data_IF_002517744410
#
_entry.id   IF_002517744410
#
_cell.length_a   1.000
_cell.length_b   1.000
_cell.length_c   1.000
_cell.angle_alpha   90.00
_cell.angle_beta   90.00
_cell.angle_gamma   90.00
#
_symmetry.space_group_name_H-M   'P 1'
#
loop_
_entity.id
_entity.type
_entity.pdbx_description
1 polymer ?
#
# COMPACT_ATOMS: atom_id res chain seq x y z
N UNK A 1 18.47 8.70 3.80
CA UNK A 1 18.46 9.60 1.82
C UNK A 1 17.45 9.76 1.38
N UNK A 2 16.94 11.00 1.42
CA UNK A 2 15.75 11.21 1.21
C UNK A 2 15.31 10.69 -0.23
N UNK A 3 14.42 9.77 -0.57
CA UNK A 3 14.02 9.19 -2.13
C UNK A 3 13.47 9.89 -2.47
N UNK A 4 14.06 10.41 -4.07
CA UNK A 4 13.05 10.97 -5.40
C UNK A 4 12.03 10.63 -5.72
N UNK A 5 11.02 11.08 -5.83
CA UNK A 5 9.72 10.85 -6.44
C UNK A 5 10.03 9.80 -8.12
N UNK A 6 10.03 8.47 -8.01
CA UNK A 6 9.88 7.84 -9.76
C UNK A 6 9.30 8.93 -10.31
N UNK A 7 10.00 8.41 -11.79
CA UNK A 7 9.34 8.59 -12.79
C UNK A 7 8.06 7.69 -13.07
N UNK A 8 6.55 8.04 -13.35
CA UNK A 8 5.42 7.26 -13.36
C UNK A 8 4.87 7.53 -15.05
N UNK A 9 4.57 6.78 -15.34
CA UNK A 9 3.99 6.02 -16.67
C UNK A 9 2.27 6.90 -16.65
N UNK A 10 2.56 8.07 -16.35
CA UNK A 10 1.22 8.61 -16.39
C UNK A 10 1.25 10.09 -17.59
N UNK A 11 -0.38 10.65 -17.68
CA UNK A 11 -0.87 11.89 -18.63
C UNK A 11 -0.50 13.05 -18.21
N UNK A 12 -0.56 12.84 -16.22
CA UNK A 12 -0.47 14.57 -16.15
C UNK A 12 0.35 14.60 -14.96
N UNK A 13 1.08 15.98 -14.77
CA UNK A 13 2.32 16.38 -14.33
C UNK A 13 1.76 16.58 -12.16
N UNK A 14 1.66 14.82 -12.09
CA UNK A 14 1.64 14.86 -10.64
C UNK A 14 2.52 15.49 -9.49
N UNK A 15 3.63 15.80 -10.11
CA UNK A 15 4.79 16.39 -9.24
C UNK A 15 3.97 17.72 -9.22
N UNK A 16 4.04 18.55 -9.84
CA UNK A 16 3.15 20.11 -10.25
C UNK A 16 2.13 20.18 -8.99
N UNK A 17 0.97 19.19 -9.62
CA UNK A 17 -0.34 18.81 -8.34
C UNK A 17 0.43 18.39 -6.75
N UNK A 18 1.64 17.73 -6.37
CA UNK A 18 1.48 17.42 -5.45
C UNK A 18 2.44 18.86 -4.78
N UNK A 19 3.06 19.11 -5.01
CA UNK A 19 3.84 21.04 -4.62
C UNK A 19 2.87 21.96 -4.75
N UNK A 20 1.64 21.92 -5.59
CA UNK A 20 0.66 22.97 -5.46
C UNK A 20 0.03 22.22 -3.99
N UNK A 21 -0.72 21.28 -3.66
CA UNK A 21 -1.50 20.72 -3.22
C UNK A 21 -0.34 20.73 -1.38
N UNK A 22 0.38 20.68 -1.28
CA UNK A 22 1.59 20.68 -0.08
C UNK A 22 1.36 22.33 -0.26
N UNK A 23 1.96 23.14 -1.03
CA UNK A 23 2.18 24.75 -0.81
C UNK A 23 0.99 24.89 -0.12
N UNK A 24 -0.76 24.93 -0.63
CA UNK A 24 -1.84 25.37 0.14
C UNK A 24 -2.12 25.11 1.03
N UNK A 25 -1.46 23.66 1.60
CA UNK A 25 -2.09 23.04 3.02
C UNK A 25 -0.89 23.83 4.09
N UNK A 26 -0.07 24.18 3.24
CA UNK A 26 1.79 25.11 4.17
C UNK A 26 0.60 26.25 4.24
N UNK A 27 0.02 26.95 3.33
CA UNK A 27 -0.48 28.23 3.38
C UNK A 27 -1.36 28.29 4.54
N UNK A 28 -2.60 27.04 4.63
CA UNK A 28 -3.73 27.44 5.27
C UNK A 28 -3.25 26.88 6.90
N UNK A 29 -2.44 26.07 6.92
CA UNK A 29 -2.76 25.30 8.36
C UNK A 29 -0.74 25.85 9.01
N UNK A 30 -0.41 26.71 8.40
CA UNK A 30 1.05 27.16 8.81
C UNK A 30 1.79 25.72 9.63
N UNK A 31 2.40 26.35 11.45
CA UNK A 31 2.97 25.53 11.92
C UNK A 31 2.34 23.94 12.72
N UNK A 32 0.95 24.40 12.32
CA UNK A 32 0.32 22.66 12.65
C UNK A 32 0.50 21.71 11.37
N UNK A 33 1.08 21.64 10.04
CA UNK A 33 1.29 20.88 9.22
C UNK A 33 2.95 20.26 9.34
N UNK A 34 3.03 19.53 9.87
CA UNK A 34 4.90 18.77 10.27
C UNK A 34 5.46 18.56 9.34
N UNK A 35 4.84 16.62 8.83
CA UNK A 35 5.29 16.54 7.42
C UNK A 35 3.87 15.60 6.55
N UNK A 36 4.87 16.00 4.83
CA UNK A 36 3.41 14.94 4.12
C UNK A 36 4.45 14.08 2.98
N UNK A 37 3.63 12.74 3.36
CA UNK A 37 4.89 11.93 2.54
C UNK A 37 4.07 11.54 1.23
N UNK A 38 4.18 11.43 -0.10
CA UNK A 38 3.25 10.71 -0.89
C UNK A 38 3.77 8.91 -0.85
N UNK A 39 2.93 8.28 -0.73
CA UNK A 39 2.57 6.74 -0.35
C UNK A 39 1.98 6.09 -1.75
N UNK A 40 1.92 5.05 -1.64
CA UNK A 40 1.19 4.27 -2.93
C UNK A 40 1.18 4.06 -4.38
N UNK A 41 1.22 3.77 -4.93
CA UNK A 41 1.44 3.63 -6.48
C UNK A 41 2.63 4.78 -7.16
N UNK A 42 1.79 6.04 -7.10
CA UNK A 42 3.54 7.25 -7.10
C UNK A 42 4.47 6.87 -6.62
N UNK A 43 4.57 6.73 -5.09
CA UNK A 43 5.83 6.77 -4.67
C UNK A 43 6.64 5.25 -5.00
N UNK A 44 6.06 4.46 -5.11
CA UNK A 44 6.92 3.54 -5.56
C UNK A 44 7.18 3.54 -7.42
N UNK A 45 6.50 4.02 -8.49
CA UNK A 45 6.55 4.01 -9.29
C UNK A 45 6.28 3.15 -10.30
N UNK A 46 4.98 2.42 -10.10
CA UNK A 46 4.15 1.69 -10.71
C UNK A 46 2.34 2.57 -10.64
N UNK A 47 2.71 3.66 -10.90
CA UNK A 47 1.12 4.38 -10.72
C UNK A 47 0.60 4.38 -12.56
N UNK A 48 -0.85 4.55 -12.91
CA UNK A 48 -0.83 4.49 -14.06
C UNK A 48 -2.22 5.33 -14.00
N UNK A 49 -3.20 5.96 -15.30
CA UNK A 49 -3.69 7.35 -15.15
C UNK A 49 -5.11 6.79 -13.99
N UNK A 50 -5.33 5.48 -13.98
CA UNK A 50 -6.31 5.22 -13.21
C UNK A 50 -6.22 5.40 -11.56
N UNK A 51 -4.91 5.67 -11.03
CA UNK A 51 -4.35 5.58 -9.96
C UNK A 51 -4.32 7.03 -8.90
N UNK A 52 -5.17 6.93 -8.09
CA UNK A 52 -5.28 8.31 -6.99
C UNK A 52 -3.42 8.40 -6.16
N UNK A 53 -3.52 9.53 -6.38
CA UNK A 53 -2.70 10.35 -5.58
C UNK A 53 -2.68 9.86 -3.90
N UNK A 54 -2.15 9.21 -3.34
CA UNK A 54 -1.89 8.87 -1.96
C UNK A 54 -1.09 9.54 -1.20
N UNK A 55 -1.65 10.41 -0.46
CA UNK A 55 -0.97 11.02 1.15
C UNK A 55 -1.00 11.31 1.93
N UNK A 56 -0.08 11.34 3.13
CA UNK A 56 -0.06 11.18 4.42
C UNK A 56 0.58 11.95 5.01
N UNK A 57 -0.55 12.77 5.83
CA UNK A 57 -0.13 13.79 6.61
C UNK A 57 0.14 13.95 8.10
N UNK A 58 1.17 14.84 8.50
CA UNK A 58 1.29 14.56 9.80
C UNK A 58 1.21 16.04 10.47
N UNK A 59 0.69 16.25 11.42
CA UNK A 59 -0.10 17.63 11.85
C UNK A 59 -0.04 17.62 13.71
N UNK A 60 0.54 18.61 13.82
CA UNK A 60 1.19 18.71 15.53
C UNK A 60 -0.37 18.07 16.23
N UNK A 61 -1.75 18.93 16.14
CA UNK A 61 -2.61 18.23 16.64
C UNK A 61 -4.06 18.12 15.48
N UNK A 62 -4.59 17.00 15.74
CA UNK A 62 -5.85 16.98 14.63
C UNK A 62 -7.09 17.63 15.33
N UNK A 63 -7.77 18.06 15.15
CA UNK A 63 -9.44 18.65 14.96
C UNK A 63 -10.35 18.86 13.63
N UNK A 64 -11.01 19.03 14.01
CA UNK A 64 -12.37 19.31 12.72
C UNK A 64 -12.23 20.36 11.51
N UNK A 65 -11.18 21.13 11.67
CA UNK A 65 -10.49 22.47 11.07
C UNK A 65 -9.40 21.78 10.40
N UNK A 66 -8.51 21.20 10.67
CA UNK A 66 -7.28 20.87 10.42
C UNK A 66 -8.42 19.24 8.86
N UNK A 67 -8.69 18.48 9.60
CA UNK A 67 -9.20 17.71 8.75
C UNK A 67 -9.91 17.98 7.35
N UNK A 68 -11.11 18.99 7.78
CA UNK A 68 -11.91 20.24 6.98
C UNK A 68 -10.88 20.41 5.94
N UNK A 69 -9.92 21.63 6.25
CA UNK A 69 -8.85 21.76 5.24
C UNK A 69 -8.08 20.86 4.60
N UNK A 70 -7.58 19.72 5.17
CA UNK A 70 -7.17 19.00 4.13
C UNK A 70 -8.07 18.86 3.57
N UNK A 71 -9.19 18.55 3.51
CA UNK A 71 -10.01 17.71 2.53
C UNK A 71 -10.43 18.53 1.29
N UNK A 72 -10.47 20.12 2.08
CA UNK A 72 -10.61 21.34 0.90
C UNK A 72 -9.86 21.22 -0.37
N UNK A 73 -8.37 21.12 0.13
CA UNK A 73 -7.65 21.81 -0.20
C UNK A 73 -7.12 20.00 -1.20
N UNK A 74 -7.33 19.32 -0.80
CA UNK A 74 -7.24 17.65 -1.85
C UNK A 74 -8.07 17.74 -3.16
N UNK A 75 -9.82 17.65 -2.72
CA UNK A 75 -10.60 18.22 -3.34
C UNK A 75 -10.39 19.53 -4.90
N UNK A 76 -10.13 20.69 -3.87
CA UNK A 76 -9.71 21.79 -4.89
C UNK A 76 -8.62 21.78 -6.13
N UNK A 77 -7.16 20.96 -5.21
CA UNK A 77 -6.38 20.76 -6.15
C UNK A 77 -6.82 19.78 -7.62
N UNK A 78 -6.93 18.55 -7.21
CA UNK A 78 -8.13 17.21 -8.03
C UNK A 78 -8.60 17.79 -8.84
N UNK A 79 -9.50 19.19 -8.87
CA UNK A 79 -10.48 19.32 -9.36
C UNK A 79 -9.05 20.62 -10.54
N UNK A 80 -8.87 21.36 -10.06
CA UNK A 80 -8.06 22.33 -10.95
C UNK A 80 -7.06 21.57 -12.03
N UNK A 81 -6.39 20.41 -11.81
CA UNK A 81 -5.22 19.57 -12.78
C UNK A 81 -6.01 18.45 -13.06
N UNK A 82 -7.71 18.20 -12.78
CA UNK A 82 -8.25 16.96 -13.47
C UNK A 82 -7.39 16.18 -13.21
N UNK A 83 -6.73 15.57 -12.05
CA UNK A 83 -6.42 14.50 -11.96
C UNK A 83 -7.84 13.51 -10.73
N UNK A 84 -7.44 12.28 -11.00
CA UNK A 84 -8.53 11.73 -10.35
C UNK A 84 -9.04 12.35 -8.87
N UNK A 85 -7.79 11.80 -7.50
CA UNK A 85 -8.02 12.13 -6.33
C UNK A 85 -6.84 12.14 -5.84
N UNK A 86 -6.55 13.13 -4.81
CA UNK A 86 -5.52 13.03 -3.80
C UNK A 86 -6.33 12.43 -2.66
N UNK A 87 -5.88 11.17 -2.24
CA UNK A 87 -6.30 10.26 -0.97
C UNK A 87 -5.52 10.78 0.03
N UNK A 88 -5.83 11.22 1.10
CA UNK A 88 -5.49 11.94 2.30
C UNK A 88 -5.28 10.65 3.45
N UNK A 89 -4.41 10.94 4.38
CA UNK A 89 -4.77 9.98 5.54
C UNK A 89 -3.89 10.94 6.25
N UNK A 90 -4.18 10.98 7.48
CA UNK A 90 -4.05 12.16 8.46
C UNK A 90 -3.83 11.79 10.00
N UNK A 91 -2.86 11.96 10.50
CA UNK A 91 -2.27 11.55 11.55
C UNK A 91 -1.67 12.94 12.51
N UNK A 92 -2.03 12.76 14.12
CA UNK A 92 -1.08 13.88 14.90
C UNK A 92 0.00 13.61 14.80
N UNK A 93 0.95 13.95 15.83
CA UNK A 93 2.18 13.65 15.72
C UNK A 93 2.39 12.69 17.24
N UNK A 94 1.46 12.72 17.75
CA UNK A 94 1.49 11.89 19.01
C UNK A 94 0.68 10.61 18.91
N UNK A 95 -0.28 10.61 17.83
CA UNK A 95 -0.82 9.09 17.31
C UNK A 95 0.59 8.99 16.21
N UNK A 96 1.72 9.32 15.32
CA UNK A 96 2.42 8.84 14.80
C UNK A 96 3.51 8.49 15.20
N UNK A 97 3.93 8.73 16.75
CA UNK A 97 4.43 8.47 17.43
C UNK A 97 4.25 7.35 19.09
N UNK A 98 3.06 6.88 19.08
CA UNK A 98 2.25 5.76 19.71
C UNK A 98 2.77 4.80 18.95
N UNK A 99 3.20 3.81 20.25
CA UNK A 99 3.33 2.47 19.98
C UNK A 99 2.27 1.69 19.31
N UNK A 100 0.96 2.23 18.87
CA UNK A 100 0.47 1.64 18.03
C UNK A 100 0.59 1.04 16.56
N UNK A 101 0.85 2.77 16.06
CA UNK A 101 1.31 3.26 15.18
C UNK A 101 2.77 2.18 14.77
N UNK A 102 3.33 2.29 15.99
CA UNK A 102 4.64 1.85 15.55
C UNK A 102 4.97 0.00 15.29
N UNK A 103 3.61 -0.39 16.11
CA UNK A 103 3.89 -1.96 15.28
C UNK A 103 2.56 -2.18 14.28
N UNK A 104 2.20 -0.53 13.41
CA UNK A 104 1.17 -0.67 12.14
C UNK A 104 2.19 -0.88 11.02
N UNK A 105 1.50 -1.37 9.98
CA UNK A 105 2.57 -1.77 9.35
C UNK A 105 2.98 -0.94 8.48
N UNK A 106 2.20 0.59 8.29
CA UNK A 106 2.31 1.76 7.77
C UNK A 106 3.24 2.18 8.22
N UNK A 107 3.89 2.28 8.96
CA UNK A 107 5.51 2.73 9.91
C UNK A 107 6.36 2.49 8.98
N UNK A 108 6.79 0.88 8.96
CA UNK A 108 7.89 0.71 8.50
C UNK A 108 7.60 0.25 6.56
N UNK A 109 6.11 0.35 6.41
CA UNK A 109 6.51 0.90 5.02
C UNK A 109 6.86 2.40 4.24
N UNK A 110 6.27 3.12 4.86
CA UNK A 110 6.62 4.88 4.97
C UNK A 110 8.11 4.75 4.72
N UNK A 111 8.46 4.40 5.45
CA UNK A 111 10.44 4.10 5.07
C UNK A 111 10.78 3.34 3.68
N UNK A 112 10.37 2.29 3.42
CA UNK A 112 10.39 1.43 2.41
C UNK A 112 9.94 1.32 0.84
N UNK A 113 9.03 2.52 0.73
CA UNK A 113 8.26 2.81 0.25
C UNK A 113 7.24 4.16 -0.50
N UNK A 114 7.40 4.84 0.58
CA UNK A 114 7.06 6.37 0.75
C UNK A 114 8.07 7.77 0.40
N UNK A 115 7.73 9.28 -0.05
CA UNK A 115 8.96 9.79 -0.41
C UNK A 115 8.30 11.23 -0.05
N UNK A 116 8.93 11.69 1.17
CA UNK A 116 8.88 12.55 1.58
C UNK A 116 9.02 13.87 1.27
N UNK A 117 7.64 14.43 1.09
CA UNK A 117 7.38 15.86 0.12
C UNK A 117 7.64 16.96 0.74
N UNK A 118 7.37 16.92 2.25
CA UNK A 118 7.57 18.20 3.28
C UNK A 118 8.25 17.88 4.52
N UNK A 119 8.67 19.11 5.02
CA UNK A 119 9.23 18.40 7.06
C UNK A 119 10.45 17.70 7.00
N UNK A 120 10.44 17.29 8.02
CA UNK A 120 11.59 16.34 8.42
C UNK A 120 10.85 15.24 9.03
N UNK A 121 11.56 14.12 9.21
CA UNK A 121 11.16 12.90 9.71
C UNK A 121 11.01 13.31 11.26
N UNK A 122 10.14 12.54 12.01
CA UNK A 122 9.89 13.02 13.15
C UNK A 122 10.55 11.83 13.70
N UNK A 123 10.65 10.31 13.51
CA UNK A 123 10.81 9.28 14.10
C UNK A 123 11.95 8.47 13.66
N UNK A 124 13.07 7.94 14.38
CA UNK A 124 13.97 6.90 13.45
C UNK A 124 13.69 5.66 13.98
N UNK A 125 13.45 4.99 12.85
CA UNK A 125 13.25 3.63 12.40
C UNK A 125 14.31 2.70 12.67
N UNK A 126 14.04 2.24 14.16
CA UNK A 126 14.83 1.13 14.44
C UNK A 126 14.33 -0.32 14.18
N UNK A 127 15.21 -0.98 13.71
CA UNK A 127 14.73 -2.33 13.74
C UNK A 127 13.97 -2.77 12.60
N UNK A 128 14.50 -2.22 11.29
CA UNK A 128 13.26 -2.17 10.58
C UNK A 128 13.11 -3.44 9.78
N UNK A 129 13.95 -4.35 9.84
CA UNK A 129 13.43 -5.46 9.50
C UNK A 129 12.70 -6.65 10.33
N UNK A 130 13.09 -6.10 11.87
CA UNK A 130 12.17 -7.13 12.74
C UNK A 130 10.47 -6.78 12.80
N UNK A 131 10.27 -5.27 12.59
CA UNK A 131 9.27 -4.84 12.52
C UNK A 131 8.34 -5.14 11.31
N UNK A 132 9.18 -5.31 9.91
CA UNK A 132 8.53 -5.47 8.80
C UNK A 132 8.31 -6.88 8.77
N UNK A 133 8.82 -7.93 9.52
CA UNK A 133 9.18 -9.48 9.41
C UNK A 133 7.53 -9.68 10.66
N UNK A 134 7.63 -8.73 11.73
CA UNK A 134 5.81 -9.19 12.38
C UNK A 134 5.00 -8.77 11.34
N UNK A 135 4.95 -7.69 10.74
CA UNK A 135 3.59 -7.03 10.47
C UNK A 135 3.12 -7.79 8.93
N UNK A 136 4.11 -7.89 8.43
CA UNK A 136 3.74 -9.43 7.24
C UNK A 136 2.78 -10.25 7.57
N UNK A 137 3.85 -10.91 8.89
CA UNK A 137 3.01 -11.97 9.18
C UNK A 137 1.95 -11.97 9.56
N UNK A 138 1.53 -10.99 10.55
CA UNK A 138 0.45 -10.68 11.30
C UNK A 138 -0.65 -10.08 10.01
N UNK A 139 -0.22 -9.47 8.89
CA UNK A 139 -1.05 -9.58 7.94
C UNK A 139 -1.47 -10.75 6.85
N UNK A 140 -0.60 -11.11 6.45
CA UNK A 140 -0.94 -12.28 6.11
C UNK A 140 -1.72 -13.32 6.59
N UNK A 141 -2.05 -13.48 7.68
CA UNK A 141 -2.37 -13.91 8.62
C UNK A 141 -4.10 -13.93 8.57
N UNK A 142 -4.53 -12.11 8.54
CA UNK A 142 -5.63 -11.79 8.20
C UNK A 142 -6.21 -12.11 6.41
N UNK A 143 -5.15 -12.07 5.24
CA UNK A 143 -5.15 -12.61 3.81
C UNK A 143 -5.94 -13.91 3.93
N UNK A 144 -4.81 -14.81 4.75
CA UNK A 144 -5.51 -16.46 5.07
C UNK A 144 -6.54 -17.19 5.68
N UNK A 145 -7.40 -16.02 6.78
CA UNK A 145 -8.58 -15.98 7.11
C UNK A 145 -9.77 -15.35 5.80
N UNK A 146 -9.23 -14.69 5.18
CA UNK A 146 -10.20 -14.43 4.18
C UNK A 146 -10.87 -15.73 3.30
N UNK A 147 -9.36 -16.51 2.87
CA UNK A 147 -9.06 -17.45 2.08
C UNK A 147 -10.14 -18.67 2.60
N UNK A 148 -10.17 -19.03 4.14
CA UNK A 148 -10.22 -19.81 5.06
C UNK A 148 -12.03 -19.86 5.05
N UNK A 149 -12.62 -18.25 5.07
CA UNK A 149 -13.82 -18.10 5.29
C UNK A 149 -14.31 -18.63 3.37
N UNK A 150 -13.96 -17.80 2.21
CA UNK A 150 -14.56 -18.52 1.07
C UNK A 150 -14.57 -20.14 1.12
N UNK A 151 -13.55 -20.84 2.00
CA UNK A 151 -13.54 -22.85 1.76
C UNK A 151 -14.47 -22.64 2.47
N UNK A 152 -14.57 -22.29 3.64
CA UNK A 152 -15.69 -22.95 4.70
C UNK A 152 -17.01 -22.69 4.46
N UNK A 153 -17.46 -21.52 3.92
CA UNK A 153 -18.84 -21.39 3.35
C UNK A 153 -18.70 -22.09 1.79
N UNK A 154 -18.09 -22.53 1.44
CA UNK A 154 -18.45 -23.44 -0.17
C UNK A 154 -18.50 -22.38 -0.94
N UNK A 155 -18.04 -21.20 -1.28
CA UNK A 155 -18.22 -19.62 -1.70
C UNK A 155 -18.46 -20.53 -3.39
N UNK A 156 -19.78 -20.37 -3.96
CA UNK A 156 -19.70 -20.28 -5.26
C UNK A 156 -18.68 -19.62 -6.29
N UNK A 157 -18.53 -20.47 -7.23
CA UNK A 157 -17.32 -19.99 -7.98
C UNK A 157 -17.25 -18.64 -9.01
N UNK A 158 -18.88 -18.69 -9.23
CA UNK A 158 -19.28 -17.32 -9.79
C UNK A 158 -19.91 -16.29 -9.11
N UNK A 159 -19.60 -15.97 -7.50
CA UNK A 159 -19.23 -15.07 -6.82
C UNK A 159 -17.88 -14.57 -6.48
N UNK A 160 -16.88 -15.99 -6.77
CA UNK A 160 -15.46 -16.10 -7.28
C UNK A 160 -14.91 -14.97 -7.83
N UNK A 161 -15.26 -13.49 -8.19
CA UNK A 161 -15.22 -12.50 -9.12
C UNK A 161 -13.77 -12.24 -8.97
N UNK A 162 -12.70 -11.91 -9.97
CA UNK A 162 -11.46 -11.32 -9.80
C UNK A 162 -11.92 -9.98 -8.84
N UNK A 163 -12.51 -9.34 -9.46
CA UNK A 163 -12.70 -8.41 -8.33
C UNK A 163 -12.56 -8.59 -6.43
N UNK A 164 -13.43 -9.49 -6.42
CA UNK A 164 -13.66 -9.49 -5.01
C UNK A 164 -12.38 -10.12 -4.36
N UNK A 165 -12.03 -11.10 -4.91
CA UNK A 165 -10.68 -11.71 -4.62
C UNK A 165 -9.15 -10.91 -4.75
N UNK A 166 -9.52 -9.82 -5.95
CA UNK A 166 -8.49 -9.08 -5.97
C UNK A 166 -8.72 -7.96 -4.84
N UNK A 167 -9.63 -8.00 -4.08
CA UNK A 167 -9.89 -6.60 -2.95
C UNK A 167 -9.82 -7.08 -2.11
N UNK A 168 -9.69 -8.42 -1.47
CA UNK A 168 -9.76 -9.07 -0.20
C UNK A 168 -8.51 -9.76 -0.16
N UNK A 169 -8.14 -10.39 -1.15
CA UNK A 169 -6.72 -11.70 -1.14
C UNK A 169 -5.88 -10.54 -2.09
N UNK A 170 -5.68 -10.62 -3.17
CA UNK A 170 -4.93 -10.68 -4.35
C UNK A 170 -4.07 -8.98 -4.11
N UNK A 171 -4.41 -7.84 -3.39
CA UNK A 171 -3.99 -6.53 -3.32
C UNK A 171 -3.41 -6.64 -2.13
N UNK A 172 -4.09 -6.99 -1.01
CA UNK A 172 -3.27 -7.02 0.53
C UNK A 172 -2.02 -8.19 0.40
N UNK A 173 -2.18 -9.29 -0.26
CA UNK A 173 -1.28 -9.86 -0.59
C UNK A 173 0.07 -9.29 -0.99
N UNK A 174 0.07 -9.12 -2.30
CA UNK A 174 0.70 -7.72 -2.95
C UNK A 174 1.77 -6.96 -2.21
N UNK A 175 1.20 -6.65 -1.03
CA UNK A 175 1.90 -5.88 -0.13
C UNK A 175 2.53 -6.72 0.70
N UNK A 176 1.84 -7.44 1.07
CA UNK A 176 2.89 -8.20 2.40
C UNK A 176 3.97 -9.57 1.67
N UNK A 177 3.67 -9.77 0.44
CA UNK A 177 5.03 -10.31 -0.54
C UNK A 177 5.66 -9.18 -0.44
N UNK A 178 6.06 -8.11 -1.08
CA UNK A 178 7.11 -6.80 -0.80
C UNK A 178 8.13 -7.38 0.56
N UNK A 179 7.40 -7.57 1.68
CA UNK A 179 7.65 -7.18 2.71
C UNK A 179 8.52 -8.26 2.68
N UNK A 180 7.60 -9.25 2.97
CA UNK A 180 8.44 -10.85 2.54
C UNK A 180 10.33 -10.90 1.97
N UNK A 181 9.93 -10.17 0.54
CA UNK A 181 11.44 -10.30 0.14
C UNK A 181 11.99 -8.98 0.67
N UNK A 182 11.75 -7.99 1.19
CA UNK A 182 12.52 -7.27 1.92
C UNK A 182 13.48 -7.62 2.97
N UNK A 183 12.43 -8.56 3.62
CA UNK A 183 13.43 -9.95 5.17
C UNK A 183 13.67 -10.61 4.52
N UNK A 184 13.91 -11.44 3.23
CA UNK A 184 14.52 -12.20 2.18
C UNK A 184 15.80 -12.15 1.68
N UNK A 185 16.26 -10.73 1.47
CA UNK A 185 16.78 -10.44 0.71
C UNK A 185 17.58 -9.24 0.70
N UNK A 186 16.57 -8.01 2.15
CA UNK A 186 17.22 -6.85 1.87
C UNK A 186 16.75 -5.66 1.02
N UNK A 187 16.25 -6.40 -0.36
CA UNK A 187 15.60 -5.41 -1.13
C UNK A 187 13.61 -5.22 -1.03
N UNK A 188 13.48 -4.04 -1.25
CA UNK A 188 11.95 -3.92 -1.64
C UNK A 188 11.31 -3.90 -2.89
N UNK A 189 10.82 -4.83 -3.10
CA UNK A 189 10.14 -4.65 -4.71
C UNK A 189 9.22 -3.31 -4.73
N UNK A 190 9.65 -2.64 -5.68
CA UNK A 190 8.75 -1.11 -6.00
C UNK A 190 7.23 -1.86 -7.11
N UNK A 191 7.59 -2.41 -7.74
CA UNK A 191 6.56 -2.48 -8.65
C UNK A 191 6.35 -4.17 -9.00
N UNK A 192 5.15 -4.41 -9.16
CA UNK A 192 4.72 -5.69 -9.30
C UNK A 192 5.63 -6.52 -9.87
N UNK A 193 6.20 -6.27 -11.32
CA UNK A 193 7.48 -6.87 -11.96
C UNK A 193 8.47 -6.89 -11.02
N UNK A 194 9.12 -6.19 -10.64
CA UNK A 194 10.13 -6.40 -9.61
C UNK A 194 9.65 -7.34 -8.75
N UNK A 195 8.37 -7.45 -8.79
CA UNK A 195 8.29 -8.55 -7.17
C UNK A 195 8.07 -10.31 -7.97
N UNK A 196 7.08 -10.09 -9.20
CA UNK A 196 7.02 -11.21 -10.53
C UNK A 196 8.46 -11.94 -10.32
N UNK A 197 9.82 -11.22 -10.64
CA UNK A 197 11.14 -11.75 -11.01
C UNK A 197 12.14 -11.84 -9.82
N UNK A 198 11.50 -11.42 -8.56
CA UNK A 198 12.03 -11.76 -7.30
C UNK A 198 11.77 -12.91 -6.80
N UNK A 199 10.81 -13.48 -7.50
CA UNK A 199 10.42 -14.96 -7.11
C UNK A 199 11.10 -16.43 -8.74
N UNK A 200 11.56 -17.36 -7.82
CA UNK A 200 11.82 -18.48 -8.94
C UNK A 200 11.31 -19.54 -8.73
N UNK A 201 10.17 -19.56 -7.61
CA UNK A 201 9.38 -20.50 -7.24
C UNK A 201 7.81 -20.48 -7.66
N UNK A 202 7.07 -21.43 -7.39
CA UNK A 202 5.83 -21.58 -7.39
C UNK A 202 5.06 -20.25 -6.68
N UNK A 203 5.49 -19.82 -5.79
CA UNK A 203 5.00 -18.31 -5.05
C UNK A 203 5.16 -17.48 -6.53
N UNK A 204 5.69 -17.66 -7.79
CA UNK A 204 5.48 -16.47 -8.63
C UNK A 204 4.14 -16.13 -9.16
N UNK A 205 3.03 -17.62 -9.24
CA UNK A 205 2.15 -17.71 -9.15
C UNK A 205 1.21 -16.71 -8.80
N UNK A 206 1.43 -16.50 -7.16
CA UNK A 206 0.52 -15.53 -6.96
C UNK A 206 0.58 -14.36 -7.04
N UNK A 207 1.55 -13.71 -7.85
CA UNK A 207 1.95 -12.80 -8.02
C UNK A 207 1.35 -12.61 -9.86
N UNK A 208 1.54 -13.40 -10.76
CA UNK A 208 0.71 -13.64 -12.18
C UNK A 208 -0.72 -13.69 -11.89
N UNK A 209 -1.27 -14.22 -10.70
CA UNK A 209 -2.94 -14.40 -10.35
C UNK A 209 -3.27 -12.68 -10.68
N UNK A 210 -2.42 -11.60 -9.87
CA UNK A 210 -2.78 -10.36 -9.60
C UNK A 210 -2.24 -9.56 -11.03
N UNK A 211 -1.61 -10.18 -11.81
CA UNK A 211 -1.01 -9.24 -12.97
C UNK A 211 -1.83 -9.79 -14.31
N UNK A 212 -2.33 -10.81 -14.25
CA UNK A 212 -3.20 -11.34 -14.95
C UNK A 212 -4.57 -12.08 -14.98
N UNK A 213 -5.92 -11.08 -15.26
CA UNK A 213 -6.81 -11.37 -14.84
C UNK A 213 -7.68 -12.63 -15.97
N UNK A 214 -7.04 -12.35 -16.56
CA UNK A 214 -7.29 -13.55 -17.77
C UNK A 214 -7.08 -14.78 -17.12
N UNK A 215 -5.99 -15.33 -16.84
CA UNK A 215 -5.66 -16.43 -16.49
C UNK A 215 -5.90 -16.81 -14.78
N UNK A 216 -6.38 -15.77 -14.22
CA UNK A 216 -7.37 -16.15 -13.04
C UNK A 216 -8.57 -16.41 -13.10
N UNK A 217 -9.37 -15.92 -13.61
CA UNK A 217 -10.63 -15.99 -14.21
C UNK A 217 -10.77 -17.34 -14.69
N UNK A 218 -9.87 -17.81 -15.96
CA UNK A 218 -10.33 -19.06 -16.29
C UNK A 218 -9.89 -20.18 -15.37
N UNK A 219 -8.57 -19.83 -14.56
CA UNK A 219 -8.72 -20.95 -13.22
C UNK A 219 -9.26 -21.01 -11.90
N UNK A 220 -10.27 -20.03 -11.68
CA UNK A 220 -11.15 -19.89 -10.75
C UNK A 220 -12.02 -20.96 -11.30
N UNK A 221 -12.56 -20.60 -12.94
CA UNK A 221 -13.82 -21.19 -13.49
C UNK A 221 -13.31 -22.58 -13.69
N UNK A 222 -12.16 -22.78 -13.77
CA UNK A 222 -12.03 -24.44 -13.70
C UNK A 222 -12.02 -25.50 -12.62
N UNK A 223 -10.76 -24.63 -11.36
CA UNK A 223 -10.83 -25.47 -10.53
C UNK A 223 -10.54 -24.33 -8.94
N UNK A 224 -11.80 -24.20 -8.49
CA UNK A 224 -12.07 -22.57 -7.78
C UNK A 224 -11.13 -23.32 -6.24
N UNK A 225 -11.56 -24.17 -5.82
CA UNK A 225 -11.38 -24.56 -4.89
C UNK A 225 -9.48 -25.01 -4.97
N UNK A 226 -9.58 -25.58 -5.82
CA UNK A 226 -7.98 -25.57 -5.74
C UNK A 226 -6.82 -24.12 -6.19
N UNK A 227 -7.59 -23.25 -6.71
CA UNK A 227 -6.47 -21.94 -6.78
C UNK A 227 -6.58 -21.48 -5.34
N UNK A 228 -8.11 -21.74 -4.54
CA UNK A 228 -8.24 -21.19 -3.45
C UNK A 228 -6.60 -21.93 -2.37
N UNK A 229 -6.71 -23.51 -2.41
CA UNK A 229 -6.16 -24.36 -1.60
C UNK A 229 -4.29 -23.73 -2.04
N UNK A 230 -3.95 -23.84 -3.22
CA UNK A 230 -3.09 -23.06 -3.51
C UNK A 230 -2.41 -21.79 -2.90
N UNK A 231 -3.66 -21.03 -2.45
CA UNK A 231 -2.95 -19.29 -2.03
C UNK A 231 -2.93 -19.92 -0.67
N UNK A 232 -4.16 -20.42 0.28
CA UNK A 232 -3.71 -20.82 1.22
C UNK A 232 -2.67 -21.18 1.41
N UNK A 233 -2.22 -22.64 0.73
CA UNK A 233 -0.93 -23.47 1.37
C UNK A 233 0.24 -22.65 1.35
N UNK A 234 0.40 -21.45 0.13
CA UNK A 234 1.68 -20.54 0.11
C UNK A 234 1.31 -19.64 1.38
N UNK A 235 0.65 -18.71 1.49
CA UNK A 235 0.42 -18.03 2.64
C UNK A 235 0.50 -18.60 3.90
N UNK A 236 -0.22 -19.64 4.57
CA UNK A 236 0.47 -20.41 5.79
C UNK A 236 2.06 -20.71 5.57
N UNK A 237 2.63 -21.05 4.35
CA UNK A 237 4.25 -21.14 4.94
C UNK A 237 4.58 -19.79 5.42
N UNK A 238 4.29 -19.01 4.76
CA UNK A 238 4.94 -17.79 4.79
C UNK A 238 5.08 -16.99 6.92
N UNK A 239 3.62 -17.86 7.04
CA UNK A 239 3.05 -17.42 8.41
C UNK A 239 3.98 -18.46 9.45
N UNK A 240 4.20 -19.63 9.07
CA UNK A 240 4.89 -20.91 9.83
C UNK A 240 6.35 -20.98 9.83
N UNK A 241 6.91 -20.60 8.82
CA UNK A 241 8.27 -20.70 8.48
C UNK A 241 8.72 -19.36 9.12
N UNK A 242 10.61 -19.58 9.90
CA UNK A 242 10.96 -18.37 10.73
C UNK A 242 12.10 -17.96 9.62
#
# INVERSE_FOLDING_TARGET
MRRVIPDNKVSHDYEKVLKEFVSILKNRLGESLLMVYLTGSYARGDANDNSDLDVFCIFNTINQYVLETVGYCARNTSLSYDVLEINTQCLSEEEYKSKVFEEWSEYAVTELNSVLLYGEQLVEISNINEKVKLSYKKNLANVLMSIRHYICVDEPKELLTYKKITTYILKPLMFELRKERFCATGVYPLSVEQLLESYQDDNKLMVEYFMNREKFERDILTNHKGVLMFLHDRIQRFIVMD
#
